data_IF_098292481461
#
_entry.id   IF_098292481461
#
_cell.length_a   1.000
_cell.length_b   1.000
_cell.length_c   1.000
_cell.angle_alpha   90.00
_cell.angle_beta   90.00
_cell.angle_gamma   90.00
#
_symmetry.space_group_name_H-M   'P 1'
#
loop_
_entity.id
_entity.type
_entity.pdbx_description
1 polymer ?
#
# COMPACT_ATOMS: atom_id res chain seq x y z
N UNK A 1 7.44 -2.02 -10.70
CA UNK A 1 6.66 -3.29 -10.92
C UNK A 1 8.06 -4.09 -10.75
N UNK A 2 7.73 -6.01 -10.31
CA UNK A 2 9.13 -6.18 -10.47
C UNK A 2 10.16 -6.18 -11.01
N UNK A 3 10.02 -6.20 -12.52
CA UNK A 3 10.83 -6.53 -13.71
C UNK A 3 11.77 -5.38 -13.37
N UNK A 4 10.78 -3.95 -13.27
CA UNK A 4 11.57 -2.74 -13.13
C UNK A 4 12.84 -2.34 -11.79
N UNK A 5 12.58 -3.42 -11.26
CA UNK A 5 13.17 -2.79 -9.75
C UNK A 5 15.25 -3.04 -10.47
N UNK A 6 16.02 -3.62 -10.60
CA UNK A 6 17.10 -4.16 -11.11
C UNK A 6 17.17 -2.38 -11.88
N UNK A 7 16.56 -1.91 -13.20
CA UNK A 7 16.87 -0.93 -13.43
C UNK A 7 16.44 0.57 -12.53
N UNK A 8 15.33 0.36 -11.90
CA UNK A 8 15.37 1.86 -10.67
C UNK A 8 16.52 1.65 -10.14
N UNK A 9 16.99 0.80 -9.33
CA UNK A 9 18.09 1.05 -8.39
C UNK A 9 19.21 1.30 -8.94
N UNK A 10 19.61 0.91 -10.05
CA UNK A 10 20.98 1.44 -11.25
C UNK A 10 20.54 2.54 -11.36
N UNK A 11 19.20 3.14 -12.17
CA UNK A 11 18.91 4.81 -12.18
C UNK A 11 19.13 5.64 -10.93
N UNK A 12 18.60 5.31 -9.89
CA UNK A 12 18.64 5.55 -8.63
C UNK A 12 20.05 5.59 -7.56
N UNK A 13 20.92 5.26 -7.95
CA UNK A 13 22.53 5.00 -7.43
C UNK A 13 22.86 6.38 -7.52
N UNK A 14 23.50 6.23 -5.67
CA UNK A 14 23.99 7.50 -5.42
C UNK A 14 23.10 8.99 -4.52
N UNK A 15 21.26 8.50 -4.70
CA UNK A 15 20.62 9.47 -4.31
C UNK A 15 19.84 8.42 -3.15
N UNK A 16 19.25 9.22 -1.88
CA UNK A 16 18.33 8.87 -0.96
C UNK A 16 17.21 8.21 -1.48
N UNK A 17 16.37 8.14 -2.56
CA UNK A 17 15.42 7.50 -2.94
C UNK A 17 15.20 6.48 -2.89
N UNK A 18 14.21 5.61 -2.22
CA UNK A 18 13.83 4.28 -2.09
C UNK A 18 13.10 3.53 -3.32
N UNK A 19 13.95 2.01 -3.31
CA UNK A 19 13.06 1.53 -4.40
C UNK A 19 11.92 0.69 -4.21
N UNK A 20 10.84 0.84 -4.39
CA UNK A 20 9.15 0.58 -4.15
C UNK A 20 9.06 -0.85 -5.17
N UNK A 21 8.63 -1.88 -4.36
CA UNK A 21 8.19 -3.05 -5.61
C UNK A 21 6.72 -3.59 -4.91
N UNK A 22 5.73 -3.47 -6.03
CA UNK A 22 4.44 -4.28 -5.80
C UNK A 22 4.34 -6.03 -6.02
N UNK A 23 4.03 -6.66 -4.78
CA UNK A 23 3.72 -7.95 -5.39
C UNK A 23 2.04 -8.46 -5.08
N UNK A 24 1.30 -9.73 -5.86
CA UNK A 24 0.61 -10.40 -5.82
C UNK A 24 -0.48 -8.88 -6.05
N UNK A 25 0.44 -8.32 -7.15
CA UNK A 25 -0.20 -6.63 -7.76
C UNK A 25 -1.24 -6.79 -9.04
N UNK A 26 -2.52 -6.51 -9.64
CA UNK A 26 -3.40 -5.38 -8.61
C UNK A 26 -4.37 -6.40 -7.82
N UNK A 27 -4.59 -7.29 -7.98
CA UNK A 27 -5.79 -8.25 -7.57
C UNK A 27 -5.29 -9.11 -6.09
N UNK A 28 -4.40 -9.56 -5.78
CA UNK A 28 -3.72 -9.97 -4.20
C UNK A 28 -4.28 -11.67 -4.26
N UNK A 29 -4.68 -12.16 -5.92
CA UNK A 29 -4.89 -13.87 -5.75
C UNK A 29 -4.15 -14.71 -5.96
N UNK A 30 -2.69 -14.36 -6.19
CA UNK A 30 -1.43 -14.99 -5.61
C UNK A 30 -1.47 -16.00 -4.76
N UNK A 31 -1.19 -17.26 -4.76
CA UNK A 31 -1.16 -18.28 -3.52
C UNK A 31 0.20 -16.97 -2.80
N UNK A 32 0.10 -17.63 -1.43
CA UNK A 32 0.90 -16.59 -0.31
C UNK A 32 2.26 -17.24 -0.38
N UNK A 33 2.82 -18.88 -1.05
CA UNK A 33 3.72 -19.20 -1.45
C UNK A 33 4.74 -18.05 -2.96
N UNK A 34 3.57 -17.95 -3.71
CA UNK A 34 3.98 -16.83 -4.74
C UNK A 34 4.12 -15.67 -4.68
N UNK A 35 3.63 -15.04 -3.18
CA UNK A 35 3.62 -13.56 -3.31
C UNK A 35 5.06 -13.80 -2.05
N UNK A 36 5.50 -14.49 -1.43
CA UNK A 36 6.48 -14.62 -0.70
C UNK A 36 8.30 -14.91 -1.64
N UNK A 37 7.47 -15.53 -2.63
CA UNK A 37 8.79 -15.56 -3.94
C UNK A 37 8.76 -14.65 -4.41
N UNK A 38 8.12 -13.53 -4.93
CA UNK A 38 7.84 -12.42 -5.54
C UNK A 38 8.86 -11.05 -4.91
N UNK A 39 8.03 -11.45 -3.01
CA UNK A 39 9.08 -10.46 -2.28
C UNK A 39 10.47 -10.62 -2.68
N UNK A 40 10.90 -12.07 -1.85
CA UNK A 40 12.27 -12.41 -1.90
C UNK A 40 13.09 -11.83 -3.32
N UNK A 41 12.46 -12.37 -4.53
CA UNK A 41 13.06 -11.99 -5.75
C UNK A 41 12.97 -10.00 -5.86
N UNK A 42 12.09 -9.30 -5.58
CA UNK A 42 12.09 -8.23 -5.50
C UNK A 42 12.98 -7.29 -4.77
N UNK A 43 13.33 -8.22 -3.27
CA UNK A 43 14.61 -7.70 -2.23
C UNK A 43 15.79 -8.26 -3.13
N UNK A 44 16.04 -9.37 -3.56
CA UNK A 44 17.37 -9.50 -4.40
C UNK A 44 17.50 -9.09 -5.11
N UNK A 45 16.40 -8.20 -5.85
CA UNK A 45 16.64 -6.86 -7.14
C UNK A 45 17.08 -5.41 -6.32
N UNK A 46 16.70 -5.26 -5.24
CA UNK A 46 17.78 -4.12 -4.66
C UNK A 46 15.85 -3.73 -4.05
N UNK A 47 15.19 -3.83 -4.20
CA UNK A 47 13.69 -3.52 -3.79
C UNK A 47 13.78 -3.32 -2.34
N UNK A 48 13.72 -2.11 -1.40
CA UNK A 48 13.85 -1.95 0.10
C UNK A 48 12.43 -2.15 0.48
N UNK A 49 11.31 -1.77 -0.06
CA UNK A 49 9.74 -1.33 0.14
C UNK A 49 9.66 -2.25 -0.68
N UNK A 50 8.50 -3.07 -0.04
CA UNK A 50 7.50 -4.07 -0.71
C UNK A 50 6.02 -3.90 -0.57
N UNK A 51 5.23 -3.85 -1.54
CA UNK A 51 3.92 -3.54 -1.65
C UNK A 51 3.03 -4.62 -1.53
N UNK A 52 2.07 -5.56 -0.55
CA UNK A 52 1.96 -6.37 -1.14
C UNK A 52 0.07 -6.17 -1.35
N UNK A 53 -0.41 -6.90 -1.74
CA UNK A 53 -1.74 -6.47 -1.66
C UNK A 53 -2.39 -8.25 -1.14
N UNK A 54 -3.35 -7.95 -0.15
CA UNK A 54 -4.24 -9.36 0.60
C UNK A 54 -4.29 -9.67 -0.47
N UNK A 55 -4.91 -11.57 0.11
CA UNK A 55 -5.71 -11.98 -0.81
C UNK A 55 -7.86 -11.02 -0.79
N UNK A 56 -8.02 -10.50 -1.45
CA UNK A 56 -8.83 -9.61 -1.16
C UNK A 56 -10.45 -10.68 -1.34
N UNK A 57 -10.31 -11.70 -1.78
CA UNK A 57 -11.66 -12.73 -1.93
C UNK A 57 -11.39 -13.61 -0.58
N UNK A 58 -10.30 -13.73 0.25
CA UNK A 58 -10.27 -14.63 1.76
C UNK A 58 -10.61 -13.40 2.21
N UNK A 59 -10.43 -12.13 2.01
CA UNK A 59 -10.88 -10.83 3.28
C UNK A 59 -12.58 -11.18 3.31
N UNK A 60 -12.94 -10.96 2.50
CA UNK A 60 -14.15 -10.85 1.95
C UNK A 60 -15.18 -12.02 2.18
N UNK A 61 -14.57 -13.02 2.22
CA UNK A 61 -15.17 -14.31 2.63
C UNK A 61 -14.75 -14.60 4.15
N UNK A 62 -14.33 -13.91 5.23
CA UNK A 62 -13.74 -13.50 5.94
C UNK A 62 -12.46 -14.56 6.46
N UNK A 63 -12.31 -15.37 6.15
CA UNK A 63 -10.97 -16.09 6.07
C UNK A 63 -10.03 -15.11 6.41
N UNK A 64 -9.81 -14.93 7.76
CA UNK A 64 -9.02 -13.83 8.31
C UNK A 64 -7.62 -14.83 9.02
N UNK A 65 -8.01 -16.09 9.20
CA UNK A 65 -6.64 -16.73 9.39
C UNK A 65 -5.76 -16.78 8.45
N UNK A 66 -6.29 -17.01 6.67
CA UNK A 66 -5.49 -17.18 5.74
C UNK A 66 -5.08 -15.58 5.66
N UNK A 67 -5.66 -14.58 5.76
CA UNK A 67 -4.99 -13.27 5.34
C UNK A 67 -4.17 -12.81 6.46
N UNK A 68 -3.80 -13.60 7.89
CA UNK A 68 -3.30 -13.04 9.01
C UNK A 68 -2.09 -14.00 8.06
N UNK A 69 -2.27 -15.14 7.78
CA UNK A 69 -0.96 -16.16 7.88
C UNK A 69 -0.30 -15.50 6.73
N UNK A 70 -1.11 -15.35 5.89
CA UNK A 70 -0.39 -14.80 4.30
C UNK A 70 0.56 -13.47 4.72
N UNK A 71 -0.04 -12.46 5.23
CA UNK A 71 0.51 -11.18 5.70
C UNK A 71 1.95 -11.10 6.37
N UNK A 72 2.29 -12.15 7.21
CA UNK A 72 2.42 -12.72 8.45
C UNK A 72 3.81 -13.15 7.45
N UNK A 73 3.71 -14.42 6.66
CA UNK A 73 4.68 -14.91 5.65
C UNK A 73 5.61 -13.66 4.99
N UNK A 74 4.74 -12.85 4.14
CA UNK A 74 5.48 -11.92 3.62
C UNK A 74 6.16 -10.64 4.08
N UNK A 75 5.41 -10.58 5.38
CA UNK A 75 6.15 -9.65 6.62
C UNK A 75 7.33 -9.75 7.18
N UNK A 76 7.63 -11.52 7.39
CA UNK A 76 9.03 -12.21 7.63
C UNK A 76 9.44 -12.06 6.82
N UNK A 77 9.44 -12.20 4.95
CA UNK A 77 10.62 -12.75 4.38
C UNK A 77 10.99 -11.06 4.01
N UNK A 78 10.18 -10.49 4.02
CA UNK A 78 11.04 -8.88 3.57
C UNK A 78 11.78 -8.46 4.55
N UNK A 79 11.53 -8.68 6.16
CA UNK A 79 12.16 -8.34 7.21
C UNK A 79 13.56 -9.22 7.39
N UNK A 80 13.49 -10.11 6.91
CA UNK A 80 15.13 -10.93 6.98
C UNK A 80 15.79 -10.38 5.68
N UNK A 81 15.34 -9.86 4.80
CA UNK A 81 15.97 -8.98 3.83
C UNK A 81 16.41 -7.44 3.78
N UNK A 82 15.79 -7.26 5.16
CA UNK A 82 15.95 -5.41 5.48
C UNK A 82 15.13 -4.70 4.72
N UNK A 83 13.40 -4.91 4.18
CA UNK A 83 13.17 -4.38 3.80
C UNK A 83 11.72 -4.13 4.15
N UNK A 84 10.85 -3.13 4.19
CA UNK A 84 9.72 -2.59 4.78
C UNK A 84 8.90 -3.49 4.13
N UNK A 85 7.36 -3.39 4.67
CA UNK A 85 6.41 -4.23 4.09
C UNK A 85 4.96 -3.09 4.26
N UNK A 86 4.43 -2.81 3.35
CA UNK A 86 3.11 -2.01 3.25
C UNK A 86 2.24 -3.13 2.99
N UNK A 87 0.92 -3.13 3.52
CA UNK A 87 -0.19 -4.17 3.34
C UNK A 87 -1.38 -3.40 2.32
N UNK A 88 -1.75 -3.58 0.90
CA UNK A 88 -2.85 -2.91 0.32
C UNK A 88 -4.01 -3.76 0.30
N UNK A 89 -5.09 -3.05 1.16
CA UNK A 89 -6.06 -3.38 1.64
C UNK A 89 -6.99 -3.52 0.84
N UNK A 90 -7.11 -3.07 -0.85
CA UNK A 90 -7.95 -2.67 -1.68
C UNK A 90 -9.19 -2.28 -1.48
N UNK A 91 -9.61 -0.82 -0.93
CA UNK A 91 -10.57 -0.08 -0.20
C UNK A 91 -11.80 0.05 -1.25
N UNK A 92 -11.74 -0.22 -2.09
CA UNK A 92 -12.49 -0.15 -3.36
C UNK A 92 -13.27 -1.43 -3.28
N UNK A 93 -12.52 -2.42 -2.61
CA UNK A 93 -13.40 -3.96 -2.60
C UNK A 93 -13.81 -4.00 -1.09
N UNK A 94 -12.70 -3.79 -0.32
CA UNK A 94 -13.01 -4.15 1.22
C UNK A 94 -13.74 -3.04 1.60
N UNK A 95 -15.21 -2.61 1.64
CA UNK A 95 -15.40 -1.68 1.90
C UNK A 95 -16.51 -1.23 3.47
N UNK A 96 -16.42 -2.11 4.05
CA UNK A 96 -16.85 -2.84 5.34
C UNK A 96 -15.67 -2.41 6.52
N UNK A 97 -16.11 -0.72 7.44
CA UNK A 97 -15.23 -0.61 8.51
C UNK A 97 -14.53 -1.72 9.05
N UNK A 98 -15.38 -2.49 9.35
CA UNK A 98 -15.40 -3.65 10.38
C UNK A 98 -14.18 -4.78 9.63
N UNK A 99 -13.87 -4.81 8.29
CA UNK A 99 -13.31 -5.61 7.88
C UNK A 99 -11.93 -4.89 7.56
N UNK A 100 -11.71 -3.62 7.67
CA UNK A 100 -10.68 -2.60 7.55
C UNK A 100 -10.00 -2.49 9.09
N UNK A 101 -10.86 -2.64 9.86
CA UNK A 101 -10.07 -2.45 10.83
C UNK A 101 -9.88 -3.89 11.85
N UNK A 102 -10.82 -5.14 11.22
CA UNK A 102 -9.39 -6.05 11.27
C UNK A 102 -8.44 -5.98 10.96
N UNK A 103 -7.95 -5.88 9.26
CA UNK A 103 -6.89 -5.89 8.98
C UNK A 103 -6.17 -5.08 9.17
N UNK A 104 -6.25 -3.88 10.01
CA UNK A 104 -5.51 -3.13 10.59
C UNK A 104 -4.65 -4.00 12.27
N UNK A 105 -5.74 -4.90 12.49
CA UNK A 105 -4.98 -5.41 13.75
C UNK A 105 -4.04 -6.39 13.49
N UNK A 106 -4.61 -7.41 12.05
CA UNK A 106 -4.01 -8.58 11.53
C UNK A 106 -2.70 -7.91 11.20
N UNK A 107 -1.85 -6.63 10.55
CA UNK A 107 -1.24 -5.78 10.34
C UNK A 107 -0.39 -5.98 11.34
N UNK A 108 -0.94 -5.46 12.69
CA UNK A 108 -0.28 -5.18 14.04
C UNK A 108 0.27 -5.90 14.48
N UNK A 109 -0.59 -7.21 14.60
CA UNK A 109 -0.29 -8.47 15.26
C UNK A 109 1.31 -9.64 14.08
N UNK A 110 1.50 -8.88 13.25
CA UNK A 110 2.28 -9.46 12.06
C UNK A 110 3.63 -8.92 11.91
N UNK A 111 2.99 -7.76 12.52
CA UNK A 111 4.49 -6.33 12.32
C UNK A 111 4.69 -6.09 10.82
N UNK A 112 3.93 -5.95 10.31
CA UNK A 112 4.13 -4.96 8.91
C UNK A 112 4.17 -3.20 9.28
N UNK A 113 5.07 -2.89 8.40
CA UNK A 113 5.43 -1.15 8.74
C UNK A 113 4.42 0.01 8.56
N UNK A 114 3.38 -0.47 7.37
CA UNK A 114 2.46 -0.18 7.11
C UNK A 114 1.01 -0.82 6.46
N UNK A 115 0.16 -0.30 6.94
CA UNK A 115 -1.28 -0.42 6.25
C UNK A 115 -1.13 0.47 5.14
N UNK A 116 -1.90 0.24 4.06
CA UNK A 116 -2.46 0.94 2.43
C UNK A 116 -3.67 0.57 1.97
N UNK A 117 -4.24 1.73 1.46
CA UNK A 117 -5.61 1.70 1.28
C UNK A 117 -5.79 1.63 0.19
N UNK A 118 -5.26 1.26 -1.42
CA UNK A 118 -5.47 1.03 -2.31
C UNK A 118 -4.75 0.77 -3.60
N UNK A 119 -5.19 0.16 -4.67
CA UNK A 119 -4.03 -0.43 -5.58
C UNK A 119 -3.78 0.60 -6.80
N UNK A 120 -5.05 1.51 -6.70
CA UNK A 120 -5.27 1.84 -8.29
C UNK A 120 -5.98 1.88 -9.04
N UNK A 121 -6.35 0.59 -9.13
CA UNK A 121 -6.99 -0.42 -10.02
C UNK A 121 -8.06 -1.62 -9.65
N UNK A 122 -8.56 -1.12 -8.29
CA UNK A 122 -9.60 -1.16 -8.12
C UNK A 122 -11.25 -1.41 -8.45
N UNK A 123 -11.09 -1.04 -9.87
CA UNK A 123 -12.19 -0.77 -10.59
C UNK A 123 -13.80 -1.85 -10.15
N UNK A 124 -14.58 -0.91 -9.93
CA UNK A 124 -15.87 -1.22 -9.47
C UNK A 124 -17.01 -1.25 -10.15
N UNK A 125 -17.95 -1.72 -10.32
CA UNK A 125 -18.94 -1.10 -11.09
C UNK A 125 -19.81 -0.05 -10.57
N UNK A 126 -19.81 1.17 -10.87
CA UNK A 126 -20.71 2.39 -10.68
C UNK A 126 -22.19 2.22 -10.96
N UNK A 127 -23.17 2.97 -10.13
CA UNK A 127 -24.93 2.89 -10.38
C UNK A 127 -25.25 3.31 -12.13
N UNK A 128 -23.80 3.87 -12.99
CA UNK A 128 -24.44 4.19 -14.28
C UNK A 128 -23.79 3.32 -15.28
N UNK A 129 -23.07 1.98 -14.63
CA UNK A 129 -22.48 0.79 -15.42
C UNK A 129 -21.09 0.83 -15.67
N UNK A 130 -20.97 1.93 -15.35
CA UNK A 130 -19.26 2.54 -15.68
C UNK A 130 -18.44 1.61 -14.83
N UNK A 131 -16.78 1.42 -15.07
CA UNK A 131 -15.99 0.75 -13.86
C UNK A 131 -15.18 1.88 -13.50
N UNK A 132 -15.01 1.87 -12.26
CA UNK A 132 -14.17 2.48 -11.64
C UNK A 132 -13.12 2.79 -10.24
N UNK A 133 -12.72 3.38 -10.31
CA UNK A 133 -11.76 3.17 -8.35
C UNK A 133 -12.19 4.26 -7.78
N UNK A 134 -12.49 4.75 -6.60
CA UNK A 134 -12.01 5.83 -5.52
C UNK A 134 -11.19 5.99 -4.80
N UNK A 135 -10.35 5.17 -4.38
CA UNK A 135 -9.02 5.21 -4.05
C UNK A 135 -9.46 5.51 -2.55
N UNK A 136 -8.21 5.74 -2.38
CA UNK A 136 -8.21 6.62 -0.86
C UNK A 136 -9.10 7.98 -0.31
N UNK A 137 -9.79 7.71 0.82
CA UNK A 137 -10.65 8.39 1.54
C UNK A 137 -10.20 8.94 2.68
N UNK A 138 -10.57 10.87 3.26
CA UNK A 138 -10.19 10.93 4.04
C UNK A 138 -10.75 9.88 5.51
N UNK A 139 -11.85 9.47 5.38
CA UNK A 139 -12.52 8.61 6.48
C UNK A 139 -11.72 7.03 6.64
N UNK A 140 -11.03 6.51 5.50
CA UNK A 140 -10.41 5.33 5.62
C UNK A 140 -9.08 5.85 6.18
N UNK A 141 -8.20 6.72 5.80
CA UNK A 141 -6.81 7.33 6.51
C UNK A 141 -7.20 7.08 7.99
N UNK A 142 -8.44 8.40 8.35
CA UNK A 142 -8.32 8.12 9.91
C UNK A 142 -8.88 6.87 10.79
N UNK A 143 -9.73 6.11 10.25
CA UNK A 143 -9.98 4.75 10.38
C UNK A 143 -8.47 3.70 10.67
N UNK A 144 -8.00 3.74 9.61
CA UNK A 144 -6.48 3.25 10.17
C UNK A 144 -5.64 3.99 10.63
N UNK A 145 -5.75 4.56 10.87
CA UNK A 145 -4.84 5.67 11.73
C UNK A 145 -5.08 5.23 13.47
N UNK A 146 -6.52 5.30 13.14
CA UNK A 146 -6.85 4.72 14.50
C UNK A 146 -6.56 3.41 15.36
N UNK A 147 -7.21 2.30 14.25
CA UNK A 147 -7.22 1.09 14.34
C UNK A 147 -5.45 0.24 14.24
N UNK A 148 -4.83 0.79 13.23
CA UNK A 148 -3.28 0.63 13.40
C UNK A 148 -2.49 0.73 14.30
N UNK A 149 -1.84 -0.43 14.65
CA UNK A 149 -0.88 -0.41 15.95
C UNK A 149 0.01 1.36 15.95
N UNK A 150 0.62 1.67 16.96
CA UNK A 150 1.24 3.15 16.88
C UNK A 150 2.55 2.67 16.01
N UNK A 151 3.30 1.66 15.92
CA UNK A 151 4.32 1.18 15.38
C UNK A 151 3.95 1.09 13.97
N UNK A 152 2.80 0.91 13.20
CA UNK A 152 2.51 0.72 12.42
C UNK A 152 2.11 1.99 11.31
N UNK A 153 2.47 2.37 10.33
CA UNK A 153 2.36 3.62 9.72
C UNK A 153 0.94 3.57 8.63
N UNK A 154 0.25 4.57 8.15
CA UNK A 154 -0.51 4.85 6.89
C UNK A 154 -0.13 5.60 5.89
N UNK A 155 -0.34 4.48 5.05
CA UNK A 155 0.18 4.81 3.57
C UNK A 155 -1.90 4.98 2.76
N UNK A 156 -1.70 6.20 2.09
CA UNK A 156 -2.63 6.57 1.04
C UNK A 156 -2.59 6.77 -0.51
N UNK A 157 -3.12 5.76 -1.15
CA UNK A 157 -2.67 5.93 -2.55
C UNK A 157 -3.93 5.52 -3.65
N UNK A 158 -4.15 5.92 -4.76
CA UNK A 158 -5.26 6.00 -5.38
C UNK A 158 -6.11 7.29 -5.34
N UNK A 159 -6.77 7.83 -6.62
CA UNK A 159 -6.94 9.26 -6.32
C UNK A 159 -6.25 10.29 -6.04
N UNK A 160 -4.91 10.20 -5.41
CA UNK A 160 -4.42 11.93 -5.25
C UNK A 160 -3.89 12.53 -6.03
N UNK A 161 -4.44 13.77 -6.00
CA UNK A 161 -4.15 14.34 -7.91
C UNK A 161 -3.54 15.31 -7.66
N UNK A 162 -3.44 16.21 -6.40
CA UNK A 162 -2.78 17.40 -5.99
C UNK A 162 -2.53 17.70 -5.09
N UNK A 163 -1.62 18.53 -4.70
CA UNK A 163 -0.78 19.08 -3.38
C UNK A 163 -1.80 19.33 -2.57
N UNK A 164 -2.98 19.88 -2.68
CA UNK A 164 -4.21 19.70 -1.11
C UNK A 164 -4.87 18.26 -1.18
N UNK A 165 -4.69 17.53 -1.86
CA UNK A 165 -5.36 16.08 -1.69
C UNK A 165 -4.49 15.11 -0.80
N UNK A 166 -2.58 15.63 -1.07
CA UNK A 166 -2.08 15.15 -0.47
C UNK A 166 -1.80 15.56 1.23
N UNK A 167 -1.93 17.28 1.53
CA UNK A 167 -2.09 17.80 2.56
C UNK A 167 -3.19 17.48 3.39
N UNK A 168 -4.23 17.27 3.00
CA UNK A 168 -5.66 16.38 3.38
C UNK A 168 -5.61 15.35 3.71
N UNK A 169 -4.94 13.74 3.42
CA UNK A 169 -4.61 12.87 3.70
C UNK A 169 -3.52 12.74 4.78
N UNK A 170 -2.48 13.72 4.60
CA UNK A 170 -1.31 13.55 5.56
C UNK A 170 -2.35 14.26 7.31
N UNK A 171 -3.00 15.28 7.17
CA UNK A 171 -3.72 15.76 8.02
C UNK A 171 -4.80 14.56 8.52
N UNK A 172 -5.01 13.85 8.29
CA UNK A 172 -6.02 12.60 8.07
C UNK A 172 -5.50 11.55 8.86
N UNK A 173 -3.64 11.67 8.94
CA UNK A 173 -3.11 10.72 9.81
C UNK A 173 -1.93 9.73 8.47
N UNK A 174 -2.01 9.88 7.56
CA UNK A 174 -1.25 9.34 6.43
C UNK A 174 -0.06 9.72 6.49
N UNK A 175 1.10 9.10 7.04
CA UNK A 175 2.82 9.29 6.52
C UNK A 175 3.20 9.13 5.64
N UNK A 176 2.48 8.01 4.30
CA UNK A 176 3.06 8.35 2.85
C UNK A 176 1.92 8.41 2.05
N UNK A 177 2.27 8.99 0.74
CA UNK A 177 1.37 9.24 -0.30
C UNK A 177 2.09 8.55 -1.02
N UNK A 178 1.29 7.86 -2.32
CA UNK A 178 1.08 7.31 -3.64
C UNK A 178 0.30 8.01 -4.42
N UNK A 179 1.00 8.93 -5.38
CA UNK A 179 0.48 9.74 -6.36
C UNK A 179 1.49 9.47 -7.83
N UNK A 180 0.90 10.07 -9.18
CA UNK A 180 1.16 9.65 -10.39
C UNK A 180 1.98 11.18 -10.78
N UNK A 181 1.10 11.72 -10.22
CA UNK A 181 2.16 13.67 -10.35
C UNK A 181 2.42 14.39 -8.81
N UNK A 182 3.39 13.33 -9.30
CA UNK A 182 4.36 13.64 -7.84
C UNK A 182 5.05 15.13 -8.61
N UNK A 183 5.89 15.13 -9.79
CA UNK A 183 6.77 16.35 -10.14
C UNK A 183 5.62 17.41 -10.31
N UNK A 184 4.37 17.53 -10.50
CA UNK A 184 3.54 18.40 -10.08
C UNK A 184 3.63 19.64 -9.10
N UNK A 185 3.26 17.67 -8.14
CA UNK A 185 2.81 18.68 -6.75
C UNK A 185 4.29 18.99 -5.96
N UNK A 186 5.53 18.72 -6.42
CA UNK A 186 6.94 18.63 -5.76
C UNK A 186 7.13 20.49 -6.02
N UNK A 187 6.70 20.30 -7.46
CA UNK A 187 6.64 22.16 -7.94
C UNK A 187 5.89 23.00 -7.23
N UNK A 188 4.80 22.64 -7.31
CA UNK A 188 3.51 23.65 -6.43
C UNK A 188 4.08 23.64 -4.91
N UNK A 189 4.81 22.65 -4.01
CA UNK A 189 4.89 22.57 -2.82
C UNK A 189 6.27 23.53 -2.60
N UNK A 190 7.29 23.42 -3.61
CA UNK A 190 7.99 24.38 -3.34
C UNK A 190 8.04 26.09 -3.64
N UNK A 191 6.94 26.10 -4.76
CA UNK A 191 6.48 27.68 -4.47
C UNK A 191 5.83 27.85 -3.95
N UNK A 192 4.79 27.12 -3.43
CA UNK A 192 4.38 27.16 -1.46
C UNK A 192 4.28 27.52 -0.53
N UNK A 193 5.46 26.36 -0.27
CA UNK A 193 6.49 26.73 1.07
C UNK A 193 7.92 26.89 0.89
N UNK A 194 8.29 27.59 0.02
CA UNK A 194 9.54 27.94 -0.42
C UNK A 194 10.06 29.49 -0.46
N UNK A 195 10.36 29.97 1.38
CA UNK A 195 10.18 31.31 1.27
C UNK A 195 12.08 31.60 1.30
#
# INVERSE_FOLDING_TARGET
KPYAVKQAVKLLEGSDVKVGCVIGFPHGNSSTAVKVFEAEEACTSGATEIDMVINIGKALGGDWRYVSNEIKAVTNACHRMNAIVKVIFETDFVTKDEDKIMLCRICTEAGADFVKTSTGYGYVKQPNGDFNYKGATVHDIELMRKHAGPQVQVKCSGGVRTLDDLLRMREAGATRTGATATETMIEEAIKRFSE
#
